data_IF_856596394426
#
_entry.id   IF_856596394426
#
_cell.length_a   1.000
_cell.length_b   1.000
_cell.length_c   1.000
_cell.angle_alpha   90.00
_cell.angle_beta   90.00
_cell.angle_gamma   90.00
#
_symmetry.space_group_name_H-M   'P 1'
#
loop_
_entity.id
_entity.type
_entity.pdbx_description
1 polymer ?
#
# COMPACT_ATOMS: atom_id res chain seq x y z
N UNK A 1 -24.34 -1.82 -7.49
CA UNK A 1 -22.91 -2.67 -7.37
C UNK A 1 -22.86 -3.74 -8.24
N UNK A 2 -21.98 -4.03 -8.94
CA UNK A 2 -21.87 -4.65 -9.55
C UNK A 2 -21.16 -5.80 -9.34
N UNK A 3 -21.08 -6.98 -9.91
CA UNK A 3 -19.57 -8.10 -9.47
C UNK A 3 -18.37 -7.79 -9.66
N UNK A 4 -18.20 -7.23 -10.95
CA UNK A 4 -16.67 -6.83 -11.11
C UNK A 4 -16.47 -5.90 -9.97
N UNK A 5 -17.35 -4.72 -9.57
CA UNK A 5 -17.21 -4.21 -8.02
C UNK A 5 -16.72 -4.61 -7.00
N UNK A 6 -17.89 -5.76 -6.56
CA UNK A 6 -17.92 -6.32 -5.25
C UNK A 6 -16.64 -7.10 -5.50
N UNK A 7 -15.72 -7.64 -6.23
CA UNK A 7 -15.18 -8.38 -6.32
C UNK A 7 -13.53 -7.68 -5.82
N UNK A 8 -13.85 -6.40 -6.79
CA UNK A 8 -12.46 -5.02 -6.90
C UNK A 8 -12.02 -4.76 -5.40
N UNK A 9 -13.44 -4.69 -4.18
CA UNK A 9 -13.34 -4.52 -3.28
C UNK A 9 -12.87 -5.35 -2.69
N UNK A 10 -13.67 -6.90 -2.39
CA UNK A 10 -13.05 -7.98 -1.47
C UNK A 10 -11.62 -7.92 -2.09
N UNK A 11 -11.05 -8.14 -2.93
CA UNK A 11 -9.59 -8.07 -3.42
C UNK A 11 -8.42 -6.94 -2.72
N UNK A 12 -9.21 -5.94 -2.73
CA UNK A 12 -8.71 -4.75 -1.92
C UNK A 12 -8.60 -4.70 -0.64
N UNK A 13 -10.03 -5.29 0.01
CA UNK A 13 -9.78 -5.71 1.92
C UNK A 13 -8.85 -7.12 1.91
N UNK A 14 -9.08 -7.71 0.65
CA UNK A 14 -7.83 -9.22 1.26
C UNK A 14 -6.28 -8.50 0.90
N UNK A 15 -6.21 -7.50 0.62
CA UNK A 15 -4.52 -6.66 0.41
C UNK A 15 -4.10 -6.02 1.73
N UNK A 16 -5.08 -5.40 2.67
CA UNK A 16 -4.55 -4.36 3.63
C UNK A 16 -3.49 -5.33 4.82
N UNK A 17 -3.76 -6.48 4.95
CA UNK A 17 -2.53 -6.90 5.78
C UNK A 17 -1.39 -7.05 5.25
N UNK A 18 -1.20 -7.22 4.02
CA UNK A 18 0.17 -7.41 2.73
C UNK A 18 0.44 -5.11 2.92
N UNK A 19 -0.36 -4.54 2.68
CA UNK A 19 -0.07 -2.97 2.80
C UNK A 19 0.20 -2.73 3.84
N UNK A 20 0.19 -3.29 4.94
CA UNK A 20 1.24 -2.54 6.51
C UNK A 20 2.59 -3.42 6.40
N UNK A 21 2.78 -4.49 5.86
CA UNK A 21 3.96 -5.25 5.39
C UNK A 21 5.21 -4.63 4.48
N UNK A 22 4.26 -3.95 3.22
CA UNK A 22 4.87 -3.18 2.26
C UNK A 22 5.24 -1.99 2.97
N UNK A 23 4.79 -1.21 3.50
CA UNK A 23 5.04 0.32 4.27
C UNK A 23 6.21 -0.65 4.85
N UNK A 24 6.52 -1.03 6.30
CA UNK A 24 7.39 -1.26 6.88
C UNK A 24 8.76 -1.79 5.84
N UNK A 25 8.35 -2.90 5.05
CA UNK A 25 9.50 -2.89 3.93
C UNK A 25 10.29 -1.68 3.14
N UNK A 26 9.22 -0.57 2.99
CA UNK A 26 9.88 -0.02 2.21
C UNK A 26 11.02 1.66 3.39
N UNK A 27 9.77 1.62 4.54
CA UNK A 27 10.68 2.23 5.29
C UNK A 27 12.21 1.53 6.10
N UNK A 28 12.04 0.32 6.21
CA UNK A 28 13.96 -0.58 5.80
C UNK A 28 14.51 -0.20 4.56
N UNK A 29 14.10 0.34 3.13
CA UNK A 29 14.58 0.64 2.26
C UNK A 29 15.36 1.79 1.93
N UNK A 30 14.40 2.61 2.76
CA UNK A 30 14.32 3.93 2.57
C UNK A 30 15.62 4.21 3.28
N UNK A 31 15.62 3.64 5.04
CA UNK A 31 16.90 3.82 5.89
C UNK A 31 17.92 3.24 5.31
N UNK A 32 18.10 2.22 4.31
CA UNK A 32 18.95 1.34 3.82
C UNK A 32 19.90 2.41 2.71
N UNK A 33 19.11 2.86 2.04
CA UNK A 33 19.13 4.47 1.20
C UNK A 33 19.91 5.12 1.49
N UNK A 34 19.45 6.09 2.67
CA UNK A 34 19.97 6.95 3.42
C UNK A 34 21.56 6.65 4.02
N UNK A 35 21.07 5.76 4.18
CA UNK A 35 22.37 5.13 5.12
C UNK A 35 23.94 5.11 4.11
N UNK A 36 23.43 4.04 2.86
CA UNK A 36 24.51 3.78 1.76
C UNK A 36 24.94 5.68 1.02
N UNK A 37 23.72 6.53 1.58
CA UNK A 37 23.90 8.05 0.94
C UNK A 37 25.21 9.09 1.83
N UNK A 38 24.69 8.33 3.15
CA UNK A 38 25.94 9.58 3.89
C UNK A 38 27.01 8.71 4.42
N UNK A 39 27.32 7.74 3.86
CA UNK A 39 28.28 6.64 4.07
C UNK A 39 29.34 6.27 2.77
N UNK A 40 29.78 6.80 2.28
CA UNK A 40 30.90 7.04 0.88
C UNK A 40 31.99 6.04 0.96
N UNK A 41 32.56 5.13 -0.10
CA UNK A 41 32.94 4.06 -0.05
C UNK A 41 34.30 4.37 0.50
N UNK A 42 35.05 3.51 1.02
CA UNK A 42 36.23 3.81 2.02
C UNK A 42 37.18 3.47 1.05
N UNK A 43 37.44 3.15 0.11
CA UNK A 43 37.97 3.06 -1.22
C UNK A 43 38.19 4.08 -2.12
N UNK A 44 37.27 4.93 -1.93
CA UNK A 44 37.16 6.74 -2.58
C UNK A 44 37.77 7.22 -1.81
N UNK A 45 39.01 8.26 -1.95
CA UNK A 45 39.78 8.89 -2.11
C UNK A 45 38.77 10.41 -1.93
N UNK A 46 38.13 10.55 -2.62
CA UNK A 46 37.70 11.77 -2.78
C UNK A 46 36.05 11.70 -3.10
N UNK A 47 35.21 11.72 -2.43
CA UNK A 47 33.72 11.38 -3.03
C UNK A 47 32.96 12.06 -4.20
N UNK A 48 33.66 13.40 -4.16
CA UNK A 48 32.77 14.31 -4.93
C UNK A 48 33.40 14.77 -6.38
N UNK A 49 34.76 14.21 -6.34
CA UNK A 49 35.46 14.46 -7.64
C UNK A 49 34.71 13.29 -8.80
N UNK A 50 34.70 15.15 -9.73
CA UNK A 50 34.41 14.62 -11.23
C UNK A 50 36.10 14.38 -11.75
N UNK A 51 35.86 13.06 -12.29
CA UNK A 51 37.32 12.74 -13.03
C UNK A 51 37.77 13.40 -13.99
N UNK A 52 39.25 14.10 -13.34
CA UNK A 52 39.61 15.12 -14.58
C UNK A 52 40.61 14.36 -15.54
N UNK A 53 40.61 14.32 -17.05
CA UNK A 53 40.96 13.76 -18.14
C UNK A 53 42.19 13.09 -18.15
N UNK A 54 42.38 11.86 -18.22
CA UNK A 54 43.52 11.42 -18.79
C UNK A 54 43.88 9.77 -17.96
N UNK A 55 43.02 8.58 -17.52
CA UNK A 55 43.37 7.70 -16.64
C UNK A 55 41.77 6.70 -16.78
N UNK A 56 41.70 5.64 -17.14
CA UNK A 56 40.83 4.57 -17.23
C UNK A 56 40.04 4.93 -15.41
N UNK A 57 38.43 5.65 -15.99
CA UNK A 57 37.51 5.72 -15.04
C UNK A 57 38.17 4.44 -13.92
N UNK A 58 37.93 4.42 -12.75
CA UNK A 58 37.70 3.06 -11.85
C UNK A 58 36.09 2.83 -11.95
N UNK A 59 35.97 1.62 -12.59
CA UNK A 59 33.90 2.04 -13.01
C UNK A 59 33.39 1.58 -11.42
N UNK A 60 33.82 1.54 -10.17
CA UNK A 60 33.41 1.57 -8.88
C UNK A 60 32.75 2.84 -8.94
N UNK A 61 34.08 4.11 -9.44
CA UNK A 61 33.40 5.64 -8.75
C UNK A 61 32.32 6.02 -9.63
N UNK A 62 32.34 5.46 -10.76
CA UNK A 62 31.21 6.07 -11.65
C UNK A 62 29.72 5.50 -11.02
N UNK A 63 29.77 4.19 -10.46
CA UNK A 63 28.81 3.31 -9.95
C UNK A 63 27.98 4.24 -8.96
N UNK A 64 29.48 5.07 -8.08
CA UNK A 64 28.95 5.60 -6.75
C UNK A 64 28.27 6.99 -7.48
N UNK A 65 28.95 7.83 -8.47
CA UNK A 65 28.14 8.85 -8.78
C UNK A 65 26.93 8.55 -9.45
N UNK A 66 26.96 7.75 -10.36
CA UNK A 66 25.67 7.63 -10.64
C UNK A 66 24.69 7.42 -9.66
N UNK A 67 24.76 6.37 -8.50
CA UNK A 67 24.02 6.41 -7.22
C UNK A 67 23.67 7.48 -6.64
N UNK A 68 24.77 8.56 -6.51
CA UNK A 68 24.39 9.59 -6.15
C UNK A 68 23.10 10.69 -6.59
N UNK A 69 23.35 10.92 -7.81
CA UNK A 69 22.63 11.37 -9.11
C UNK A 69 20.86 11.04 -8.92
N UNK A 70 20.77 9.71 -9.13
CA UNK A 70 19.81 8.42 -8.69
C UNK A 70 18.86 9.02 -7.21
N UNK A 71 19.67 9.30 -6.39
CA UNK A 71 19.67 9.06 -5.12
C UNK A 71 18.01 10.19 -4.63
N UNK A 72 18.39 11.53 -4.74
CA UNK A 72 17.13 11.89 -4.74
C UNK A 72 16.12 11.72 -5.11
N UNK A 73 15.87 10.92 -6.47
CA UNK A 73 14.55 10.78 -7.30
C UNK A 73 14.22 9.51 -6.33
N UNK A 74 14.97 8.34 -6.51
CA UNK A 74 14.45 7.24 -5.75
C UNK A 74 13.85 7.33 -4.20
N UNK A 75 14.52 8.20 -3.62
CA UNK A 75 13.99 8.51 -2.24
C UNK A 75 12.32 8.74 -2.30
N UNK A 76 12.39 9.88 -3.26
CA UNK A 76 11.04 10.70 -3.37
C UNK A 76 10.08 9.82 -4.12
N UNK A 77 10.24 8.51 -4.73
CA UNK A 77 9.77 7.85 -4.95
C UNK A 77 9.15 7.20 -3.72
N UNK A 78 9.95 6.31 -3.19
CA UNK A 78 9.65 5.60 -2.01
C UNK A 78 8.69 6.25 -0.85
N UNK A 79 9.28 7.32 -0.74
CA UNK A 79 8.59 8.14 0.27
C UNK A 79 7.03 8.67 -0.57
N UNK A 80 6.33 8.77 -1.71
CA UNK A 80 5.77 9.03 -1.98
C UNK A 80 4.93 7.53 -1.91
N UNK A 81 5.02 6.21 -2.74
CA UNK A 81 4.82 5.00 -2.03
C UNK A 81 4.29 4.63 -0.50
N UNK A 82 5.14 5.05 0.27
CA UNK A 82 4.66 5.30 1.55
C UNK A 82 3.42 6.37 2.11
N UNK A 83 3.44 7.02 1.16
CA UNK A 83 2.53 8.53 2.06
C UNK A 83 1.31 7.21 0.86
N UNK A 84 1.01 6.87 -0.14
CA UNK A 84 -0.14 6.58 -0.78
C UNK A 84 -0.72 5.25 -0.22
N UNK A 85 0.10 4.46 0.34
CA UNK A 85 -0.32 2.91 1.34
C UNK A 85 -0.72 3.50 2.62
N UNK A 86 -0.12 4.07 3.46
CA UNK A 86 -0.33 5.21 4.53
C UNK A 86 -2.06 5.88 4.89
N UNK A 87 -2.47 6.41 3.71
CA UNK A 87 -3.33 7.68 2.63
C UNK A 87 -4.27 6.26 2.87
N UNK A 88 -4.18 4.92 2.22
CA UNK A 88 -4.87 4.14 1.70
C UNK A 88 -5.41 3.14 3.24
N UNK A 89 -4.60 3.04 4.24
CA UNK A 89 -4.64 2.57 5.67
C UNK A 89 -5.67 3.63 6.25
N UNK A 90 -5.65 4.96 6.03
CA UNK A 90 -6.28 5.69 7.02
C UNK A 90 -7.58 5.92 6.38
N UNK A 91 -7.80 5.65 5.55
CA UNK A 91 -9.13 5.39 4.79
C UNK A 91 -9.79 4.19 5.24
N UNK A 92 -9.09 3.13 5.39
CA UNK A 92 -9.91 1.85 5.81
C UNK A 92 -10.02 2.04 7.18
N UNK A 93 -9.14 2.80 7.83
CA UNK A 93 -9.35 2.47 9.35
C UNK A 93 -10.53 3.64 9.52
N UNK A 94 -10.88 5.03 8.96
CA UNK A 94 -12.14 5.37 8.84
C UNK A 94 -13.75 4.69 8.61
N UNK A 95 -13.47 4.29 7.75
CA UNK A 95 -14.33 3.17 7.03
C UNK A 95 -14.83 1.95 8.19
N UNK A 96 -13.64 1.19 8.56
CA UNK A 96 -13.86 0.23 9.61
C UNK A 96 -14.74 1.40 11.30
N UNK A 97 -14.34 2.31 11.56
CA UNK A 97 -14.78 3.13 12.57
C UNK A 97 -16.09 3.52 12.38
N UNK A 98 -16.55 3.70 11.03
CA UNK A 98 -17.87 3.68 11.10
C UNK A 98 -18.74 2.88 11.06
N UNK A 99 -18.71 1.51 10.11
CA UNK A 99 -18.96 0.13 10.11
C UNK A 99 -19.11 0.05 11.58
N UNK A 100 -18.30 0.37 12.61
CA UNK A 100 -18.25 0.38 14.14
C UNK A 100 -19.39 0.83 14.83
N UNK A 101 -19.54 2.18 14.32
CA UNK A 101 -20.32 2.78 15.21
C UNK A 101 -21.50 2.61 14.52
N UNK A 102 -22.42 1.95 13.51
CA UNK A 102 -23.40 1.59 12.78
C UNK A 102 -23.82 0.37 13.66
N UNK A 103 -23.09 -0.34 13.63
CA UNK A 103 -23.01 -1.75 14.19
C UNK A 103 -21.49 -2.62 14.15
N UNK A 104 -20.84 -3.22 15.73
CA UNK A 104 -20.15 -3.71 15.58
C UNK A 104 -19.34 -4.92 14.85
N UNK A 105 -21.05 -5.58 14.42
CA UNK A 105 -20.32 -6.73 13.85
C UNK A 105 -20.30 -7.13 12.68
N UNK A 106 -20.01 -5.77 12.14
CA UNK A 106 -19.72 -5.18 10.76
C UNK A 106 -18.67 -5.34 10.36
N UNK A 107 -17.72 -4.36 11.59
CA UNK A 107 -16.31 -4.60 11.47
C UNK A 107 -15.41 -5.71 12.05
N UNK A 108 -16.35 -6.81 13.05
CA UNK A 108 -15.91 -7.88 13.34
C UNK A 108 -15.91 -8.89 11.93
N UNK A 109 -16.73 -8.77 11.08
CA UNK A 109 -17.04 -9.57 9.87
C UNK A 109 -15.75 -8.91 8.94
N UNK A 110 -15.69 -7.71 8.49
CA UNK A 110 -14.26 -7.63 8.17
C UNK A 110 -13.08 -8.35 8.56
N UNK A 111 -12.94 -7.86 10.02
CA UNK A 111 -11.69 -8.59 10.63
C UNK A 111 -12.03 -10.05 10.30
N UNK A 112 -12.54 -10.70 11.00
CA UNK A 112 -12.78 -12.25 10.57
C UNK A 112 -12.58 -12.68 9.12
N UNK A 113 -13.39 -12.14 8.26
CA UNK A 113 -13.46 -12.53 6.73
C UNK A 113 -11.96 -12.13 5.97
N UNK A 114 -11.69 -11.08 5.78
CA UNK A 114 -10.84 -10.34 5.26
C UNK A 114 -9.15 -10.27 5.52
N UNK A 115 -9.12 -10.07 7.49
CA UNK A 115 -7.90 -9.36 7.77
C UNK A 115 -7.35 -10.80 8.49
N UNK A 116 -7.88 -11.71 9.19
CA UNK A 116 -7.67 -12.53 9.79
C UNK A 116 -8.20 -13.81 8.97
N UNK A 117 -9.05 -13.97 7.82
CA UNK A 117 -9.15 -14.67 6.58
C UNK A 117 -9.77 -15.95 7.57
N UNK A 118 -10.33 -15.95 8.16
CA UNK A 118 -11.17 -17.19 8.77
C UNK A 118 -12.14 -17.79 7.78
N UNK A 119 -11.65 -19.11 7.38
CA UNK A 119 -12.56 -20.50 6.64
C UNK A 119 -12.83 -21.46 7.49
N UNK A 120 -13.71 -21.83 7.30
CA UNK A 120 -14.50 -21.99 6.61
C UNK A 120 -15.56 -20.44 6.95
N UNK A 121 -16.69 -19.89 6.02
CA UNK A 121 -17.25 -18.70 6.08
C UNK A 121 -18.22 -18.98 7.31
N UNK A 122 -18.89 -20.72 7.51
CA UNK A 122 -19.94 -21.04 8.58
C UNK A 122 -19.17 -20.11 10.01
N UNK A 123 -17.89 -20.69 10.46
CA UNK A 123 -17.30 -20.56 11.42
C UNK A 123 -17.52 -19.21 11.87
N UNK A 124 -17.71 -18.35 10.52
CA UNK A 124 -17.77 -16.84 10.95
C UNK A 124 -19.40 -16.11 11.48
N UNK A 125 -20.17 -16.90 10.98
CA UNK A 125 -21.54 -16.42 11.05
C UNK A 125 -21.97 -17.14 12.61
N UNK A 126 -21.72 -18.43 12.55
CA UNK A 126 -21.71 -19.18 13.86
C UNK A 126 -21.27 -18.54 15.13
N UNK A 127 -20.17 -18.42 15.01
CA UNK A 127 -19.08 -18.92 16.01
C UNK A 127 -18.75 -17.45 16.76
N UNK A 128 -18.19 -16.82 15.90
CA UNK A 128 -18.20 -14.76 16.02
C UNK A 128 -19.27 -14.20 16.04
N UNK A 129 -20.40 -13.80 14.98
CA UNK A 129 -21.32 -12.74 14.92
C UNK A 129 -22.16 -13.83 15.42
N UNK A 130 -23.12 -14.57 15.41
CA UNK A 130 -23.87 -15.13 16.16
C UNK A 130 -25.13 -15.25 15.34
N UNK A 131 -24.98 -14.99 13.90
CA UNK A 131 -26.19 -14.67 12.62
C UNK A 131 -26.44 -15.77 12.01
N UNK A 132 -27.44 -15.49 11.69
CA UNK A 132 -27.95 -16.98 10.36
C UNK A 132 -27.17 -16.52 9.00
N UNK A 133 -26.86 -17.58 8.61
CA UNK A 133 -26.63 -17.61 6.93
C UNK A 133 -26.90 -16.39 6.23
N UNK A 134 -28.55 -16.22 6.09
CA UNK A 134 -28.85 -14.94 4.73
C UNK A 134 -28.19 -13.92 5.61
N UNK A 135 -28.70 -13.42 7.03
CA UNK A 135 -27.79 -12.14 7.61
C UNK A 135 -26.49 -11.72 7.51
N UNK A 136 -25.83 -12.87 7.10
CA UNK A 136 -24.61 -13.25 6.96
C UNK A 136 -24.01 -12.46 5.38
N UNK A 137 -24.51 -13.23 4.69
CA UNK A 137 -24.59 -12.55 3.50
C UNK A 137 -24.90 -11.21 2.73
N UNK A 138 -25.90 -10.75 3.87
CA UNK A 138 -26.60 -9.48 3.59
C UNK A 138 -25.80 -8.62 4.24
N UNK A 139 -25.14 -8.76 5.45
CA UNK A 139 -24.47 -7.55 5.77
C UNK A 139 -22.77 -7.46 5.23
N UNK A 140 -22.59 -9.09 4.43
CA UNK A 140 -21.31 -8.92 3.66
C UNK A 140 -21.50 -7.74 2.58
N UNK A 141 -22.74 -7.42 1.83
CA UNK A 141 -22.72 -7.34 0.58
C UNK A 141 -23.09 -5.34 1.17
N UNK A 142 -23.72 -5.78 2.44
CA UNK A 142 -23.41 -4.23 3.13
C UNK A 142 -21.95 -3.85 3.24
N UNK A 143 -21.38 -3.96 4.02
CA UNK A 143 -20.16 -3.80 4.31
C UNK A 143 -19.10 -3.29 2.90
N UNK A 144 -19.02 -4.32 1.99
CA UNK A 144 -18.66 -4.34 0.86
C UNK A 144 -18.97 -3.20 -0.36
N UNK A 145 -20.48 -2.91 0.40
CA UNK A 145 -20.90 -1.49 -0.42
C UNK A 145 -20.16 -0.20 0.27
N UNK A 146 -20.62 -0.33 1.45
CA UNK A 146 -20.17 0.93 2.60
C UNK A 146 -18.72 1.35 2.11
N UNK A 147 -17.55 0.19 1.63
CA UNK A 147 -16.17 0.61 1.21
C UNK A 147 -16.17 1.30 -0.18
N UNK A 148 -16.94 0.51 -1.10
CA UNK A 148 -17.15 1.24 -2.39
C UNK A 148 -17.73 2.70 -2.40
N UNK A 149 -18.51 2.67 -1.94
CA UNK A 149 -19.55 4.49 -1.44
C UNK A 149 -18.42 4.97 -0.61
N UNK A 150 -17.71 4.81 -0.13
CA UNK A 150 -16.92 5.92 0.93
C UNK A 150 -15.31 6.08 0.55
N UNK A 151 -15.06 4.98 -0.71
CA UNK A 151 -13.58 5.03 -1.21
C UNK A 151 -14.08 5.31 -2.52
N UNK A 152 -14.52 5.47 -3.23
CA UNK A 152 -15.03 5.60 -4.75
C UNK A 152 -13.12 5.91 -5.83
N UNK A 153 -12.74 6.77 -5.21
CA UNK A 153 -12.15 7.09 -5.90
C UNK A 153 -10.45 5.70 -5.70
N UNK A 154 -10.52 5.05 -5.36
CA UNK A 154 -9.46 3.45 -5.18
C UNK A 154 -10.74 2.69 -6.16
N UNK A 155 -11.97 2.30 -6.37
CA UNK A 155 -12.42 1.86 -6.99
C UNK A 155 -12.77 2.09 -8.14
N UNK A 156 -13.25 2.90 -8.68
CA UNK A 156 -13.58 4.25 -10.41
C UNK A 156 -12.27 4.10 -10.84
N UNK A 157 -11.95 3.73 -11.99
CA UNK A 157 -10.91 3.70 -13.09
C UNK A 157 -11.23 5.37 -13.06
N UNK A 158 -10.12 6.19 -12.70
CA UNK A 158 -9.92 7.15 -13.58
C UNK A 158 -10.22 7.44 -15.03
N UNK A 159 -11.11 8.08 -15.32
CA UNK A 159 -11.86 8.08 -16.67
C UNK A 159 -10.14 9.08 -17.09
N UNK A 160 -9.50 9.36 -17.96
CA UNK A 160 -8.93 9.62 -18.69
C UNK A 160 -9.21 10.89 -18.76
N UNK A 161 -9.31 11.89 -18.51
CA UNK A 161 -9.43 13.01 -18.77
C UNK A 161 -8.48 13.50 -20.08
N UNK A 162 -8.81 13.65 -20.86
CA UNK A 162 -7.99 13.85 -21.76
C UNK A 162 -6.82 14.95 -21.71
N UNK A 163 -5.86 14.80 -21.86
CA UNK A 163 -4.58 15.92 -22.49
C UNK A 163 -4.01 15.70 -23.06
N UNK A 164 -4.46 15.34 -24.56
CA UNK A 164 -3.64 14.74 -25.85
C UNK A 164 -2.48 16.32 -25.56
N UNK A 165 -1.23 15.83 -25.43
CA UNK A 165 -0.20 17.61 -25.67
C UNK A 165 -0.22 17.27 -27.27
N UNK A 166 -0.60 18.23 -27.68
CA UNK A 166 -0.06 18.48 -28.90
C UNK A 166 1.38 18.56 -29.54
#
# INVERSE_FOLDING_TARGET
MTKQEFRRVEAWLYSIPRMRIAIENLKSELEKLDTKAASPPTWMSNPNAIPVRGGNLDSKQEKWLEFMDEYPLRRQEILQQIRDREQQLAHFEKVMEMLRAENGQYAQLVKAKYIEKVRPDWVIWETMLFVGKTKFYEMRQYVVKAFFDCLPAQFLERTKSGQKIA
#
